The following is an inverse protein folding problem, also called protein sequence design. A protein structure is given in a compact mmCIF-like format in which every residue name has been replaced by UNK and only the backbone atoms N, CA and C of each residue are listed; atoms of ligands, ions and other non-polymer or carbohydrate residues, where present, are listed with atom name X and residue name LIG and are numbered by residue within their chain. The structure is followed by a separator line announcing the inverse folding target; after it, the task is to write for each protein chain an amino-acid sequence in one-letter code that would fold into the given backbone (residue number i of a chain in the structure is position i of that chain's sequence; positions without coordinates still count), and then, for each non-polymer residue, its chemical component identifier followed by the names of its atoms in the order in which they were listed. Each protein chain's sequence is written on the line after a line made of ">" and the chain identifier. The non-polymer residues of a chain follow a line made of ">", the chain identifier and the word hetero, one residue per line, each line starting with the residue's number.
data_IF_856162023619
#
_entry.id   IF_856162023619
#
_cell.length_a   1.000
_cell.length_b   1.000
_cell.length_c   1.000
_cell.angle_alpha   90.00
_cell.angle_beta   90.00
_cell.angle_gamma   90.00
#
_symmetry.space_group_name_H-M   'P 1'
#
loop_
_entity.id
_entity.type
_entity.pdbx_description
1 polymer ?
#
# COMPACT_ATOMS: atom_id res chain seq x y z
N UNK A 1 -10.15 28.48 42.29
CA UNK A 1 -9.28 27.71 42.30
C UNK A 1 -8.26 28.72 40.71
N UNK A 2 -7.84 29.57 41.13
CA UNK A 2 -6.41 30.42 40.20
C UNK A 2 -5.97 29.55 39.79
N UNK A 3 -5.10 29.24 38.28
CA UNK A 3 -3.87 28.79 38.25
C UNK A 3 -3.08 29.75 37.85
N UNK A 4 -2.14 29.57 38.67
CA UNK A 4 -0.89 30.82 38.20
C UNK A 4 -0.14 30.53 37.43
N UNK A 5 -0.01 30.98 36.39
CA UNK A 5 1.25 31.16 35.11
C UNK A 5 2.80 31.68 35.67
N UNK A 6 4.19 30.62 35.35
CA UNK A 6 5.03 30.73 35.64
C UNK A 6 5.50 32.10 34.79
N UNK A 7 6.21 33.73 35.37
CA UNK A 7 6.92 34.43 34.19
C UNK A 7 8.24 34.13 33.96
N UNK A 8 8.41 34.47 32.44
CA UNK A 8 9.82 33.96 32.21
C UNK A 8 10.29 35.69 32.41
N UNK A 9 11.52 35.71 33.10
CA UNK A 9 12.06 36.82 32.74
C UNK A 9 13.35 37.11 31.47
N UNK A 10 13.00 38.15 31.42
CA UNK A 10 14.24 38.10 30.05
C UNK A 10 15.16 38.92 30.72
N UNK A 11 16.04 38.50 30.70
CA UNK A 11 17.65 38.70 30.81
C UNK A 11 18.01 39.64 29.46
N UNK A 12 17.97 41.02 29.62
CA UNK A 12 18.67 42.29 28.71
C UNK A 12 19.74 41.91 28.67
N UNK A 13 21.23 41.32 27.90
CA UNK A 13 22.44 41.38 27.85
C UNK A 13 22.20 43.00 27.01
N UNK A 14 23.40 44.14 27.52
CA UNK A 14 23.44 44.98 27.20
C UNK A 14 24.95 44.95 27.00
N UNK A 15 25.53 44.81 25.40
CA UNK A 15 26.46 44.88 24.68
C UNK A 15 26.67 46.37 24.87
N UNK A 16 28.02 46.21 25.01
CA UNK A 16 29.20 47.68 25.66
C UNK A 16 29.14 47.41 24.22
N UNK A 17 29.26 48.58 23.32
CA UNK A 17 30.05 49.46 21.87
C UNK A 17 31.27 49.80 22.76
N UNK A 18 32.33 49.39 22.50
CA UNK A 18 33.65 50.34 23.03
C UNK A 18 34.47 50.81 21.34
N UNK A 19 34.19 52.01 21.39
CA UNK A 19 34.93 52.63 19.88
C UNK A 19 36.05 52.98 21.04
N UNK A 20 36.84 52.35 20.67
CA UNK A 20 38.67 53.03 20.12
C UNK A 20 39.01 52.73 19.01
N UNK A 21 39.37 53.47 17.79
CA UNK A 21 39.70 53.33 16.95
C UNK A 21 41.34 54.65 17.30
N UNK A 22 42.40 53.82 17.26
CA UNK A 22 43.41 54.90 17.08
C UNK A 22 43.96 55.13 16.16
N UNK A 23 44.28 55.58 15.28
CA UNK A 23 44.10 56.15 14.33
C UNK A 23 45.59 56.53 13.66
N UNK A 24 47.00 56.04 13.95
CA UNK A 24 48.09 56.50 13.34
C UNK A 24 48.96 55.30 13.44
N UNK A 25 48.75 54.45 12.31
CA UNK A 25 50.12 53.52 12.05
C UNK A 25 50.20 54.04 10.29
N UNK A 26 51.52 54.30 9.86
CA UNK A 26 51.30 54.42 8.26
C UNK A 26 51.10 53.48 7.37
N UNK A 27 50.07 54.03 6.97
CA UNK A 27 49.36 53.40 5.61
C UNK A 27 50.69 53.13 4.73
N UNK A 28 51.31 51.63 3.89
CA UNK A 28 51.93 51.16 3.13
C UNK A 28 52.93 49.70 3.66
N UNK A 29 51.84 49.34 3.78
CA UNK A 29 52.29 47.42 3.45
C UNK A 29 51.89 47.54 2.16
N UNK A 30 53.20 46.32 1.92
CA UNK A 30 52.91 46.06 0.07
C UNK A 30 51.68 45.21 0.04
N UNK A 31 50.30 45.38 -0.32
CA UNK A 31 49.44 44.23 -0.79
C UNK A 31 49.88 42.85 -1.36
N UNK A 32 49.51 41.94 0.11
CA UNK A 32 50.09 40.98 -0.78
C UNK A 32 49.21 40.43 -1.24
N UNK A 33 49.49 40.52 -2.68
CA UNK A 33 48.71 39.46 -3.62
C UNK A 33 48.17 38.10 -2.87
N UNK A 34 46.38 38.16 -3.01
CA UNK A 34 46.53 36.99 -2.71
C UNK A 34 46.97 35.76 -3.59
N UNK A 35 47.83 35.13 -3.47
CA UNK A 35 47.93 34.05 -4.80
C UNK A 35 47.26 33.25 -4.71
N UNK A 36 45.87 33.47 -5.72
CA UNK A 36 44.85 32.15 -5.82
C UNK A 36 45.19 31.18 -5.88
N UNK A 37 45.49 30.01 -5.26
CA UNK A 37 45.81 28.88 -5.02
C UNK A 37 45.09 28.69 -6.63
N UNK A 38 45.12 27.36 -7.66
CA UNK A 38 44.50 27.35 -8.89
C UNK A 38 43.39 26.36 -8.17
N UNK A 39 41.86 26.80 -8.20
CA UNK A 39 40.62 25.96 -7.65
C UNK A 39 40.75 24.55 -8.42
N UNK A 40 41.33 23.77 -8.90
CA UNK A 40 40.82 22.64 -9.75
C UNK A 40 40.70 21.34 -8.53
N UNK A 41 40.92 21.65 -7.48
CA UNK A 41 40.21 21.31 -6.11
C UNK A 41 39.12 21.57 -5.94
N UNK A 42 38.33 22.41 -6.55
CA UNK A 42 37.11 22.95 -5.80
C UNK A 42 35.95 22.93 -6.95
N UNK A 43 36.56 22.64 -8.58
CA UNK A 43 35.89 22.22 -9.50
C UNK A 43 35.25 20.97 -9.52
N UNK A 44 36.73 20.05 -9.01
CA UNK A 44 36.45 18.63 -8.86
C UNK A 44 34.94 18.04 -7.83
N UNK A 45 35.05 18.95 -6.93
CA UNK A 45 34.50 19.19 -5.38
C UNK A 45 32.86 19.33 -6.25
N UNK A 46 32.59 20.57 -6.48
CA UNK A 46 31.88 21.04 -6.94
C UNK A 46 30.96 20.37 -7.87
N UNK A 47 31.77 19.36 -8.57
CA UNK A 47 31.05 18.60 -10.11
C UNK A 47 30.93 17.13 -9.38
N UNK A 48 31.33 16.70 -8.23
CA UNK A 48 30.64 15.54 -7.71
C UNK A 48 29.63 16.19 -7.06
N UNK A 49 29.74 17.19 -6.05
CA UNK A 49 28.40 17.29 -5.55
C UNK A 49 27.27 17.30 -6.48
N UNK A 50 27.36 17.81 -7.68
CA UNK A 50 26.09 18.26 -8.60
C UNK A 50 25.83 16.49 -9.72
N UNK A 51 26.86 15.96 -9.55
CA UNK A 51 26.93 14.20 -10.21
C UNK A 51 25.95 13.69 -9.03
N UNK A 52 26.29 13.72 -7.52
CA UNK A 52 26.03 13.61 -6.24
C UNK A 52 24.09 13.87 -6.19
N UNK A 53 24.06 15.13 -6.06
CA UNK A 53 22.32 15.60 -6.16
C UNK A 53 21.53 15.15 -7.75
N UNK A 54 21.74 15.00 -8.74
CA UNK A 54 21.12 14.27 -9.76
C UNK A 54 21.07 12.86 -9.81
N UNK A 55 22.10 11.78 -8.92
CA UNK A 55 22.17 10.57 -8.90
C UNK A 55 20.52 10.53 -7.92
N UNK A 56 20.66 11.43 -6.89
CA UNK A 56 19.53 11.32 -5.71
C UNK A 56 18.09 11.70 -6.19
N UNK A 57 18.28 12.78 -7.34
CA UNK A 57 17.08 13.14 -7.53
C UNK A 57 16.62 12.35 -8.51
N UNK A 58 17.24 11.44 -9.59
CA UNK A 58 16.74 10.70 -10.36
C UNK A 58 17.03 9.30 -9.44
N UNK A 59 16.91 8.98 -8.38
CA UNK A 59 16.79 7.62 -7.53
C UNK A 59 15.04 8.12 -7.22
N UNK A 60 14.98 9.19 -6.70
CA UNK A 60 13.53 9.62 -6.20
C UNK A 60 12.34 9.53 -7.19
N UNK A 61 13.12 10.27 -8.29
CA UNK A 61 12.08 10.66 -9.37
C UNK A 61 11.27 8.68 -9.72
N UNK A 62 12.32 8.16 -9.98
CA UNK A 62 11.77 6.68 -10.66
C UNK A 62 11.32 6.18 -9.07
N UNK A 63 12.00 6.37 -8.25
CA UNK A 63 10.65 6.03 -7.04
C UNK A 63 9.30 6.44 -7.10
N UNK A 64 9.25 7.38 -7.17
CA UNK A 64 7.74 8.01 -7.40
C UNK A 64 7.42 7.89 -8.51
N UNK A 65 8.15 7.57 -9.56
CA UNK A 65 7.22 7.47 -10.71
C UNK A 65 6.81 5.68 -10.81
N UNK A 66 7.60 4.62 -10.54
CA UNK A 66 7.01 3.52 -9.61
C UNK A 66 5.86 3.68 -8.80
N UNK A 67 5.68 4.11 -7.96
CA UNK A 67 4.68 4.56 -7.20
C UNK A 67 3.16 4.37 -7.73
N UNK A 68 3.37 6.08 -8.66
CA UNK A 68 2.40 6.58 -9.74
C UNK A 68 1.76 5.02 -10.47
N UNK A 69 2.81 4.49 -11.16
CA UNK A 69 2.52 3.50 -11.94
C UNK A 69 1.62 1.94 -11.08
N UNK A 70 1.89 2.09 -9.78
CA UNK A 70 1.26 1.04 -8.85
C UNK A 70 2.05 -0.25 -8.93
N UNK A 71 3.23 0.11 -8.98
CA UNK A 71 4.41 -0.83 -9.06
C UNK A 71 4.11 -0.99 -6.87
N UNK A 72 4.29 -0.02 -6.44
CA UNK A 72 3.92 -0.37 -4.88
C UNK A 72 2.35 -0.53 -4.10
N UNK A 73 1.38 -0.45 -5.06
CA UNK A 73 0.39 -1.20 -4.83
C UNK A 73 -0.19 -2.60 -4.89
N UNK A 74 -0.88 -2.80 -3.92
CA UNK A 74 -1.70 -4.13 -4.07
C UNK A 74 -1.61 -4.62 -5.67
N UNK A 75 -1.41 -5.76 -5.85
CA UNK A 75 -1.65 -6.28 -7.49
C UNK A 75 -3.09 -7.49 -7.00
N UNK A 76 -3.78 -7.24 -8.28
CA UNK A 76 -5.04 -8.07 -7.88
C UNK A 76 -4.91 -8.74 -8.96
N UNK A 77 -5.81 -9.90 -8.86
CA UNK A 77 -5.87 -11.15 -10.45
C UNK A 77 -7.36 -11.43 -10.52
N UNK A 78 -7.28 -12.22 -11.94
CA UNK A 78 -9.11 -12.47 -11.87
C UNK A 78 -8.80 -13.61 -12.31
N UNK A 79 -9.41 -14.67 -12.09
CA UNK A 79 -9.53 -16.44 -12.68
C UNK A 79 -10.77 -16.46 -12.75
N UNK A 80 -11.20 -17.23 -13.97
CA UNK A 80 -12.02 -17.15 -14.31
C UNK A 80 -12.57 -18.44 -15.10
N UNK A 81 -13.53 -19.17 -14.76
CA UNK A 81 -13.59 -20.45 -15.38
C UNK A 81 -15.38 -20.73 -15.60
N UNK A 82 -15.53 -21.49 -16.74
CA UNK A 82 -17.17 -21.25 -17.04
C UNK A 82 -17.69 -22.65 -16.97
N UNK A 83 -18.71 -23.28 -16.79
CA UNK A 83 -19.56 -24.65 -17.26
C UNK A 83 -20.79 -24.60 -17.50
N UNK A 84 -20.36 -24.92 -19.14
CA UNK A 84 -21.97 -24.13 -20.20
C UNK A 84 -22.24 -22.75 -20.14
N UNK A 85 -23.45 -22.21 -19.85
CA UNK A 85 -23.52 -21.15 -19.98
C UNK A 85 -23.53 -20.00 -18.72
N UNK A 86 -23.05 -20.71 -17.07
CA UNK A 86 -22.72 -20.56 -16.03
C UNK A 86 -21.21 -19.75 -16.35
N UNK A 87 -20.49 -18.59 -15.89
CA UNK A 87 -19.73 -18.26 -15.76
C UNK A 87 -19.09 -18.05 -13.94
N UNK A 88 -18.13 -18.08 -13.56
CA UNK A 88 -17.79 -17.93 -12.18
C UNK A 88 -16.52 -17.25 -12.23
N UNK A 89 -16.00 -15.91 -11.76
CA UNK A 89 -14.62 -15.62 -11.15
C UNK A 89 -14.46 -15.41 -10.07
N UNK A 90 -13.12 -15.41 -9.86
CA UNK A 90 -12.51 -14.87 -8.66
C UNK A 90 -11.26 -13.50 -8.81
N UNK A 91 -11.53 -12.42 -7.79
CA UNK A 91 -10.68 -11.56 -8.29
C UNK A 91 -10.14 -11.27 -6.27
N UNK A 92 -8.99 -11.41 -6.35
CA UNK A 92 -7.92 -11.39 -5.45
C UNK A 92 -7.07 -10.67 -5.50
N UNK A 93 -6.16 -10.51 -4.25
CA UNK A 93 -5.25 -10.02 -4.11
C UNK A 93 -3.84 -11.11 -4.87
N UNK A 94 -2.88 -11.14 -5.68
CA UNK A 94 -2.02 -11.98 -6.04
C UNK A 94 -1.16 -11.33 -5.14
N UNK A 95 -0.66 -10.46 -4.60
CA UNK A 95 0.36 -9.93 -3.75
C UNK A 95 -0.06 -9.01 -2.68
N UNK A 96 -0.11 -9.74 -1.44
CA UNK A 96 -0.38 -8.53 -0.11
C UNK A 96 1.00 -8.17 0.46
N UNK A 97 0.04 -7.54 1.53
CA UNK A 97 1.41 -7.45 2.91
C UNK A 97 0.14 -7.18 4.18
N UNK A 98 0.56 -7.64 5.21
CA UNK A 98 0.08 -7.74 6.36
C UNK A 98 -0.68 -6.42 6.62
N UNK A 99 -1.83 -6.62 7.49
CA UNK A 99 -2.20 -5.19 7.80
C UNK A 99 -3.13 -4.14 6.80
N UNK A 100 -2.48 -5.01 5.46
CA UNK A 100 -3.29 -4.06 4.48
C UNK A 100 -4.12 -4.68 3.62
N UNK A 101 -5.47 -3.85 3.22
CA UNK A 101 -6.41 -4.58 2.92
C UNK A 101 -6.11 -5.13 1.47
N UNK A 102 -6.85 -6.44 1.30
CA UNK A 102 -6.70 -7.47 0.49
C UNK A 102 -8.19 -7.34 -0.35
N UNK A 103 -8.64 -7.41 -1.67
CA UNK A 103 -9.79 -7.02 -2.26
C UNK A 103 -10.00 -8.61 -2.36
N UNK A 104 -10.98 -9.12 -2.10
CA UNK A 104 -11.43 -10.59 -2.20
C UNK A 104 -12.85 -10.45 -2.46
N UNK A 105 -13.17 -10.96 -3.93
CA UNK A 105 -14.87 -10.56 -4.95
C UNK A 105 -14.88 -12.35 -5.43
N UNK A 106 -15.62 -12.68 -5.34
CA UNK A 106 -16.46 -13.55 -6.63
C UNK A 106 -17.59 -13.34 -7.28
N UNK A 107 -17.71 -13.17 -8.40
CA UNK A 107 -18.89 -12.89 -9.26
C UNK A 107 -19.24 -14.10 -10.20
N UNK A 108 -20.95 -14.23 -9.87
CA UNK A 108 -20.98 -15.22 -10.78
C UNK A 108 -22.21 -14.60 -12.04
N UNK A 109 -22.16 -14.84 -12.95
CA UNK A 109 -22.69 -14.41 -14.63
C UNK A 109 -23.61 -15.80 -14.92
N UNK A 110 -24.89 -15.55 -15.17
CA UNK A 110 -25.58 -16.63 -15.87
C UNK A 110 -26.61 -15.71 -16.73
N UNK A 111 -26.56 -15.96 -18.23
CA UNK A 111 -27.14 -15.14 -19.08
C UNK A 111 -28.50 -15.27 -19.23
N UNK A 112 -29.14 -16.19 -18.66
CA UNK A 112 -30.54 -16.98 -18.64
C UNK A 112 -31.43 -16.26 -17.20
N UNK A 113 -30.04 -15.76 -16.19
CA UNK A 113 -30.66 -14.89 -14.94
C UNK A 113 -30.41 -15.88 -13.91
N UNK A 114 -30.76 -15.84 -12.62
CA UNK A 114 -30.84 -17.04 -11.86
C UNK A 114 -32.25 -17.52 -11.34
N UNK A 115 -32.03 -18.82 -11.54
CA UNK A 115 -33.78 -19.50 -11.00
C UNK A 115 -33.49 -20.23 -9.88
N UNK A 116 -32.50 -20.44 -9.07
CA UNK A 116 -32.22 -21.04 -7.98
C UNK A 116 -31.59 -20.46 -7.00
N UNK A 117 -30.61 -21.00 -6.10
CA UNK A 117 -29.48 -20.14 -4.94
C UNK A 117 -28.40 -20.18 -5.50
N UNK A 118 -27.70 -19.69 -4.91
CA UNK A 118 -26.21 -20.13 -5.25
C UNK A 118 -25.30 -20.57 -3.82
N UNK A 119 -24.36 -21.36 -4.05
CA UNK A 119 -23.55 -21.28 -2.77
C UNK A 119 -22.41 -21.45 -3.41
N UNK A 120 -21.38 -21.29 -2.56
CA UNK A 120 -19.96 -21.06 -2.80
C UNK A 120 -19.49 -21.50 -1.63
N UNK A 121 -18.64 -22.22 -1.49
CA UNK A 121 -17.64 -22.77 -0.92
C UNK A 121 -16.33 -22.40 -0.62
N UNK A 122 -15.22 -21.62 -0.01
CA UNK A 122 -14.35 -21.39 -0.25
C UNK A 122 -13.88 -22.21 0.93
N UNK A 123 -11.89 -22.38 1.22
CA UNK A 123 -11.34 -23.11 2.18
C UNK A 123 -10.94 -22.31 3.01
N UNK A 124 -11.43 -22.89 4.15
CA UNK A 124 -11.03 -22.25 5.24
C UNK A 124 -9.96 -21.61 5.40
N UNK A 125 -8.70 -22.34 5.40
CA UNK A 125 -6.96 -22.21 5.45
C UNK A 125 -7.13 -21.61 4.70
N UNK A 126 -7.29 -20.78 3.50
CA UNK A 126 -7.47 -19.67 2.48
C UNK A 126 -8.01 -18.39 3.32
N UNK A 127 -9.25 -18.46 3.98
CA UNK A 127 -10.02 -17.34 4.46
C UNK A 127 -9.14 -17.15 5.75
N UNK A 128 -8.45 -17.31 6.56
CA UNK A 128 -7.70 -17.81 7.44
C UNK A 128 -6.53 -16.59 7.27
N UNK A 129 -6.08 -16.67 6.33
CA UNK A 129 -4.98 -15.46 5.63
C UNK A 129 -5.51 -13.88 6.04
N UNK A 130 -6.96 -13.61 6.14
CA UNK A 130 -7.55 -12.26 6.33
C UNK A 130 -8.46 -11.86 7.58
N UNK A 131 -8.18 -11.16 7.84
CA UNK A 131 -9.03 -10.27 9.17
C UNK A 131 -9.88 -9.88 8.71
N UNK A 132 -11.37 -10.71 8.91
CA UNK A 132 -12.79 -10.28 7.60
C UNK A 132 -13.59 -9.08 8.60
N UNK A 133 -13.57 -8.16 8.10
CA UNK A 133 -14.66 -6.99 8.97
C UNK A 133 -16.17 -7.37 8.27
N UNK A 134 -16.60 -8.26 6.70
CA UNK A 134 -17.78 -8.27 6.70
C UNK A 134 -17.87 -8.94 5.16
N UNK A 135 -18.94 -9.82 4.85
CA UNK A 135 -19.29 -10.19 3.31
C UNK A 135 -20.21 -9.22 2.90
N UNK A 136 -20.62 -8.91 1.80
CA UNK A 136 -21.47 -7.93 0.98
C UNK A 136 -21.83 -8.52 -0.30
N UNK A 137 -22.89 -8.98 -0.49
CA UNK A 137 -24.24 -8.80 0.20
C UNK A 137 -23.78 -9.96 1.16
N UNK A 138 -25.00 -9.65 2.37
CA UNK A 138 -24.63 -10.81 3.71
C UNK A 138 -25.34 -12.17 3.11
N UNK A 139 -24.39 -13.34 3.17
CA UNK A 139 -25.42 -14.94 2.86
C UNK A 139 -26.27 -14.85 3.74
N UNK A 140 -27.27 -15.52 3.01
CA UNK A 140 -29.06 -16.20 3.70
C UNK A 140 -28.68 -17.21 4.90
N UNK A 141 -27.12 -18.01 4.00
CA UNK A 141 -26.80 -19.05 5.27
C UNK A 141 -25.95 -19.28 4.84
N UNK A 142 -24.93 -19.67 6.19
CA UNK A 142 -23.56 -19.92 6.12
C UNK A 142 -23.23 -21.26 6.87
N UNK A 143 -22.22 -22.13 6.41
CA UNK A 143 -22.28 -23.39 7.21
C UNK A 143 -20.32 -23.58 7.53
N UNK A 144 -20.01 -23.91 8.56
CA UNK A 144 -18.61 -25.01 7.96
C UNK A 144 -18.26 -26.15 8.77
N UNK A 145 -17.15 -26.86 8.05
CA UNK A 145 -17.48 -28.20 8.47
C UNK A 145 -15.38 -28.25 9.16
N UNK A 146 -14.76 -27.04 9.05
CA UNK A 146 -13.70 -26.96 9.98
C UNK A 146 -12.62 -26.82 8.11
N UNK A 147 -13.01 -27.30 7.08
CA UNK A 147 -12.07 -27.37 6.47
C UNK A 147 -12.33 -26.05 4.75
N UNK A 148 -13.88 -26.23 5.26
CA UNK A 148 -14.25 -25.13 4.02
C UNK A 148 -15.45 -24.32 4.86
N UNK A 149 -15.90 -23.29 4.43
CA UNK A 149 -16.88 -22.34 4.74
C UNK A 149 -18.08 -22.58 3.35
N UNK A 150 -18.93 -23.34 3.17
CA UNK A 150 -19.82 -22.40 2.21
C UNK A 150 -21.19 -21.43 3.01
N UNK A 151 -21.03 -20.38 1.81
CA UNK A 151 -22.47 -19.64 1.98
C UNK A 151 -23.45 -19.74 1.13
N UNK A 152 -24.73 -19.51 1.36
CA UNK A 152 -25.83 -19.59 0.76
C UNK A 152 -26.33 -18.41 0.35
N UNK A 153 -27.09 -18.10 -0.83
CA UNK A 153 -27.46 -17.05 -1.20
C UNK A 153 -28.60 -17.29 -2.03
N UNK A 154 -29.76 -17.07 -1.77
CA UNK A 154 -31.10 -16.77 -2.19
C UNK A 154 -31.07 -16.37 -3.25
N UNK A 155 -31.73 -16.69 -4.43
CA UNK A 155 -31.73 -16.58 -5.36
C UNK A 155 -31.48 -15.13 -5.90
N UNK A 156 -30.29 -14.22 -6.59
CA UNK A 156 -30.24 -13.35 -6.53
C UNK A 156 -30.99 -12.93 -7.84
N UNK A 157 -31.38 -11.21 -8.26
CA UNK A 157 -32.03 -10.70 -9.27
C UNK A 157 -30.99 -10.28 -10.43
N UNK A 158 -31.37 -10.54 -11.84
CA UNK A 158 -30.72 -10.50 -12.66
C UNK A 158 -29.62 -11.19 -13.08
N UNK A 159 -28.84 -10.91 -13.94
CA UNK A 159 -27.64 -12.01 -14.71
C UNK A 159 -26.24 -12.14 -14.47
N UNK A 160 -26.14 -10.98 -13.41
CA UNK A 160 -24.60 -11.23 -12.42
C UNK A 160 -25.13 -11.15 -11.17
N UNK A 161 -24.47 -11.84 -10.23
CA UNK A 161 -24.41 -11.85 -8.75
C UNK A 161 -22.96 -11.64 -8.46
N UNK A 162 -22.28 -10.43 -7.56
CA UNK A 162 -21.05 -10.73 -6.82
C UNK A 162 -21.35 -10.46 -5.35
N UNK A 163 -20.01 -11.28 -5.07
CA UNK A 163 -20.09 -11.29 -3.06
C UNK A 163 -18.61 -10.33 -2.98
N UNK A 164 -18.50 -9.87 -2.24
CA UNK A 164 -16.96 -8.84 -1.80
C UNK A 164 -16.86 -9.41 -0.42
N UNK A 165 -15.52 -9.45 -0.30
CA UNK A 165 -15.18 -9.88 1.24
C UNK A 165 -14.17 -8.36 1.53
N UNK A 166 -14.89 -7.63 2.64
CA UNK A 166 -14.23 -6.62 3.15
C UNK A 166 -12.94 -7.70 4.10
N UNK A 167 -11.97 -7.19 3.80
CA UNK A 167 -10.81 -7.93 4.33
C UNK A 167 -9.52 -7.09 4.15
N UNK A 168 -8.48 -7.52 5.68
CA UNK A 168 -7.82 -7.51 5.07
C UNK A 168 -6.48 -8.94 5.66
N UNK A 169 -5.02 -8.27 5.15
CA UNK A 169 -4.14 -9.66 5.69
C UNK A 169 -3.84 -9.43 6.72
N UNK A 170 -3.82 -10.47 7.74
CA UNK A 170 -3.98 -10.57 8.91
C UNK A 170 -2.50 -10.48 9.30
N UNK A 171 -2.19 -9.10 10.25
CA UNK A 171 -0.80 -8.53 10.44
C UNK A 171 0.33 -9.90 10.92
N UNK A 172 -0.12 -10.48 11.58
CA UNK A 172 0.62 -11.88 11.50
C UNK A 172 1.18 -12.82 10.28
N UNK A 173 0.45 -13.25 8.94
CA UNK A 173 0.60 -13.59 7.98
C UNK A 173 1.94 -13.34 7.25
N UNK A 174 2.69 -14.51 6.97
CA UNK A 174 4.00 -14.35 7.07
C UNK A 174 4.41 -15.22 5.42
N UNK A 175 3.07 -15.98 5.36
CA UNK A 175 3.15 -16.75 4.07
C UNK A 175 1.73 -16.54 3.01
N UNK A 176 1.86 -16.64 1.82
CA UNK A 176 0.54 -16.99 0.74
C UNK A 176 0.18 -18.26 1.11
N UNK A 177 -0.90 -17.92 0.70
CA UNK A 177 -1.65 -19.83 0.57
C UNK A 177 -2.02 -19.81 -0.88
N UNK A 178 -2.49 -21.06 -1.46
CA UNK A 178 -3.92 -21.41 -2.50
C UNK A 178 -4.95 -21.49 -2.32
N UNK A 179 -5.78 -21.05 -2.48
CA UNK A 179 -7.42 -21.33 -2.03
C UNK A 179 -8.07 -21.73 -3.26
N UNK A 180 -9.18 -22.67 -2.77
CA UNK A 180 -10.00 -23.09 -3.61
C UNK A 180 -11.18 -22.84 -3.21
N UNK A 181 -12.41 -22.22 -4.57
CA UNK A 181 -13.38 -21.64 -4.59
C UNK A 181 -14.34 -22.54 -5.73
N UNK A 182 -15.50 -23.19 -5.06
CA UNK A 182 -16.21 -23.70 -5.73
C UNK A 182 -17.86 -22.52 -5.55
N UNK A 183 -18.11 -22.70 -6.95
CA UNK A 183 -19.91 -22.14 -7.15
C UNK A 183 -20.44 -22.47 -7.81
N UNK A 184 -21.51 -23.29 -6.87
CA UNK A 184 -22.51 -24.13 -7.53
C UNK A 184 -23.68 -23.24 -7.68
N UNK A 185 -24.08 -23.14 -8.74
CA UNK A 185 -25.56 -21.84 -9.51
C UNK A 185 -25.96 -22.84 -10.78
N UNK A 186 -27.15 -22.64 -11.20
CA UNK A 186 -28.00 -23.08 -12.11
C UNK A 186 -27.78 -24.74 -12.36
N UNK A 187 -27.98 -25.46 -11.10
CA UNK A 187 -27.26 -26.91 -11.49
C UNK A 187 -25.74 -27.39 -11.71
N UNK A 188 -24.93 -26.22 -12.09
CA UNK A 188 -23.33 -26.16 -12.55
C UNK A 188 -22.27 -26.08 -11.67
N UNK A 189 -21.26 -26.78 -10.95
CA UNK A 189 -20.30 -26.50 -10.48
C UNK A 189 -19.41 -26.01 -10.60
N UNK A 190 -18.46 -24.95 -11.03
CA UNK A 190 -16.90 -24.64 -11.13
C UNK A 190 -16.19 -24.83 -10.13
N UNK A 191 -14.94 -24.61 -10.18
CA UNK A 191 -13.84 -24.47 -9.36
C UNK A 191 -12.90 -23.62 -9.89
N UNK A 192 -12.48 -22.65 -8.98
CA UNK A 192 -11.34 -21.86 -9.29
C UNK A 192 -10.58 -21.91 -7.99
N UNK A 193 -9.04 -22.25 -8.88
CA UNK A 193 -7.98 -22.04 -7.75
C UNK A 193 -7.33 -20.88 -7.54
N UNK A 194 -6.69 -20.26 -6.85
CA UNK A 194 -6.24 -18.73 -6.64
C UNK A 194 -5.29 -19.12 -5.59
N UNK A 195 -4.02 -17.91 -6.01
CA UNK A 195 -2.77 -18.43 -4.75
C UNK A 195 -2.99 -16.29 -4.98
N UNK A 196 -2.72 -16.56 -3.23
CA UNK A 196 -2.15 -15.25 -2.89
C UNK A 196 -0.80 -15.08 -2.40
N UNK A 197 0.12 -14.25 -2.67
CA UNK A 197 1.30 -14.39 -1.10
C UNK A 197 1.69 -12.92 -0.55
N UNK A 198 2.10 -13.71 0.15
CA UNK A 198 2.53 -12.41 1.26
C UNK A 198 3.83 -12.27 1.63
N UNK A 199 3.90 -10.94 1.18
CA UNK A 199 4.93 -9.73 1.29
C UNK A 199 5.71 -9.65 2.86
N UNK A 200 6.65 -9.52 3.40
CA UNK A 200 6.93 -9.35 4.96
C UNK A 200 6.94 -8.06 5.06
#
# INVERSE_FOLDING_TARGET
>A
MACRAPGYRFASARYGYRPAVDASGPANGPIRDIETAPDDDGHAAQRRGLIGRRVILTIVTVFVVAGLLGFLGVRTRTVTESDGPVQASVRFALIGRGGVAAPYAITVTSPGGFTGPIEITVDQAYLDLFDQNGIEPGPDGATSDGETVTWTFDRPPGHEFTVTLDARIGPSVQWGRTGHTVVEAEGRRIELSHHTRVMP
#
